data_IF_623279089918
#
_entry.id   IF_623279089918
#
_cell.length_a   1.000
_cell.length_b   1.000
_cell.length_c   1.000
_cell.angle_alpha   90.00
_cell.angle_beta   90.00
_cell.angle_gamma   90.00
#
_symmetry.space_group_name_H-M   'P 1'
#
loop_
_entity.id
_entity.type
_entity.pdbx_description
1 polymer ?
#
# COMPACT_ATOMS: atom_id res chain seq x y z
N UNK A 1 42.17 5.95 -30.15
CA UNK A 1 41.54 4.47 -30.73
C UNK A 1 40.76 3.99 -29.44
N UNK A 2 39.17 4.82 -29.07
CA UNK A 2 38.62 3.76 -28.04
C UNK A 2 38.08 2.02 -28.16
N UNK A 3 38.92 1.29 -27.87
CA UNK A 3 38.82 -0.08 -27.70
C UNK A 3 37.05 0.04 -28.35
N UNK A 4 36.77 -1.17 -28.88
CA UNK A 4 34.83 -1.33 -28.75
C UNK A 4 34.90 -2.13 -27.72
N UNK A 5 34.30 -1.95 -26.79
CA UNK A 5 33.59 -2.77 -25.87
C UNK A 5 32.93 -3.77 -26.35
N UNK A 6 33.13 -5.54 -26.41
CA UNK A 6 32.14 -5.94 -27.16
C UNK A 6 31.42 -6.10 -26.37
N UNK A 7 30.02 -5.60 -26.63
CA UNK A 7 28.68 -5.04 -26.16
C UNK A 7 28.33 -6.90 -26.27
N UNK A 8 27.85 -7.39 -25.36
CA UNK A 8 26.71 -8.60 -25.66
C UNK A 8 25.90 -8.56 -26.54
N UNK A 9 25.21 -9.48 -27.46
CA UNK A 9 24.50 -9.38 -27.97
C UNK A 9 23.03 -9.02 -27.52
N UNK A 10 22.01 -8.74 -28.45
CA UNK A 10 20.56 -8.09 -27.31
C UNK A 10 19.53 -9.06 -28.00
N UNK A 11 19.38 -9.78 -26.77
CA UNK A 11 18.36 -10.71 -26.86
C UNK A 11 16.85 -10.25 -27.32
N UNK A 12 16.58 -10.63 -28.61
CA UNK A 12 15.15 -10.44 -28.96
C UNK A 12 14.28 -11.48 -29.02
N UNK A 13 12.86 -11.78 -27.95
CA UNK A 13 12.39 -12.31 -28.46
C UNK A 13 11.34 -12.06 -29.71
N UNK A 14 11.06 -13.08 -30.78
CA UNK A 14 10.09 -12.55 -31.60
C UNK A 14 9.26 -13.47 -31.84
N UNK A 15 7.45 -12.68 -31.57
CA UNK A 15 6.46 -13.49 -31.50
C UNK A 15 5.86 -13.06 -32.87
N UNK A 16 5.62 -13.97 -33.75
CA UNK A 16 5.27 -14.22 -34.93
C UNK A 16 4.53 -15.15 -35.61
N UNK A 17 3.62 -15.66 -35.86
CA UNK A 17 2.99 -16.97 -36.60
C UNK A 17 3.01 -16.50 -38.10
N UNK A 18 3.21 -15.21 -39.04
CA UNK A 18 3.22 -15.33 -39.88
C UNK A 18 4.58 -15.80 -41.04
N UNK A 19 4.81 -16.91 -41.38
CA UNK A 19 6.04 -17.44 -41.50
C UNK A 19 7.18 -16.02 -42.68
N UNK A 20 5.90 -15.35 -43.90
CA UNK A 20 6.18 -14.48 -44.33
C UNK A 20 6.94 -13.13 -43.78
N UNK A 21 6.63 -12.57 -42.60
CA UNK A 21 6.83 -11.76 -41.69
C UNK A 21 8.20 -11.93 -40.87
N UNK A 22 7.61 -13.01 -40.61
CA UNK A 22 8.96 -13.76 -39.91
C UNK A 22 10.01 -13.73 -40.44
N UNK A 23 10.03 -14.68 -41.71
CA UNK A 23 11.37 -13.85 -42.50
C UNK A 23 11.74 -12.97 -43.19
N UNK A 24 11.21 -12.22 -43.41
CA UNK A 24 11.05 -10.33 -42.94
C UNK A 24 11.93 -9.72 -42.29
N UNK A 25 11.27 -10.11 -40.61
CA UNK A 25 11.99 -9.13 -39.30
C UNK A 25 13.13 -10.16 -39.29
N UNK A 26 13.41 -10.99 -39.54
CA UNK A 26 15.00 -12.15 -39.27
C UNK A 26 15.50 -11.46 -40.77
N UNK A 27 15.48 -11.29 -41.48
CA UNK A 27 16.36 -10.52 -42.62
C UNK A 27 17.05 -9.42 -42.40
N UNK A 28 15.88 -8.63 -41.76
CA UNK A 28 16.09 -7.30 -41.38
C UNK A 28 17.17 -7.19 -40.12
N UNK A 29 17.15 -8.20 -39.32
CA UNK A 29 17.50 -8.41 -38.11
C UNK A 29 19.24 -8.88 -37.90
N UNK A 30 19.21 -9.87 -39.42
CA UNK A 30 20.73 -10.20 -39.69
C UNK A 30 21.37 -9.60 -40.40
N UNK A 31 20.95 -8.39 -41.10
CA UNK A 31 21.61 -7.21 -41.73
C UNK A 31 21.90 -6.37 -41.31
N UNK A 32 21.55 -6.16 -39.94
CA UNK A 32 21.76 -5.12 -38.89
C UNK A 32 23.53 -5.00 -38.17
N UNK A 33 24.11 -6.29 -38.77
CA UNK A 33 25.48 -6.80 -38.71
C UNK A 33 25.80 -6.86 -37.23
N UNK A 34 25.73 -8.05 -36.34
CA UNK A 34 26.09 -8.61 -35.24
C UNK A 34 25.71 -8.20 -33.68
N UNK A 35 24.70 -7.48 -33.95
CA UNK A 35 23.93 -7.17 -32.16
C UNK A 35 22.91 -7.66 -31.48
N UNK A 36 22.37 -8.91 -32.49
CA UNK A 36 20.93 -9.54 -31.83
C UNK A 36 21.14 -10.84 -32.29
N UNK A 37 20.32 -11.44 -31.22
CA UNK A 37 20.16 -13.15 -30.74
C UNK A 37 18.85 -12.99 -30.43
N UNK A 38 17.70 -13.71 -31.98
CA UNK A 38 16.88 -13.72 -31.83
C UNK A 38 16.24 -15.21 -31.62
N UNK A 39 15.24 -15.01 -30.51
CA UNK A 39 13.99 -16.31 -30.61
C UNK A 39 12.99 -15.97 -31.24
N UNK A 40 12.49 -16.81 -31.81
CA UNK A 40 10.78 -16.55 -32.17
C UNK A 40 10.09 -17.33 -31.71
N UNK A 41 9.14 -17.51 -31.34
CA UNK A 41 7.89 -18.01 -31.43
C UNK A 41 6.47 -17.41 -31.50
N UNK A 42 5.73 -18.36 -31.70
CA UNK A 42 4.48 -18.19 -32.40
C UNK A 42 3.29 -17.77 -32.05
N UNK A 43 3.24 -17.55 -31.01
CA UNK A 43 2.37 -17.04 -30.06
C UNK A 43 2.26 -16.18 -28.85
N UNK A 44 1.89 -15.77 -28.07
CA UNK A 44 2.32 -14.97 -26.71
C UNK A 44 2.15 -15.84 -25.45
N UNK A 45 1.37 -17.26 -25.88
CA UNK A 45 1.29 -17.92 -24.80
C UNK A 45 2.33 -18.58 -24.58
N UNK A 46 3.40 -18.62 -25.46
CA UNK A 46 4.72 -19.38 -25.35
C UNK A 46 5.54 -18.26 -25.25
N UNK A 47 5.26 -17.20 -25.66
CA UNK A 47 6.63 -16.40 -24.94
C UNK A 47 6.41 -15.82 -23.56
N UNK A 48 5.42 -15.71 -23.17
CA UNK A 48 4.79 -16.14 -21.28
C UNK A 48 5.78 -17.24 -20.77
N UNK A 49 5.86 -18.48 -21.70
CA UNK A 49 6.92 -19.27 -20.77
C UNK A 49 8.25 -18.78 -21.22
N UNK A 50 8.96 -18.30 -22.24
CA UNK A 50 10.31 -18.50 -22.69
C UNK A 50 10.30 -16.79 -21.55
N UNK A 51 9.55 -16.08 -21.68
CA UNK A 51 10.10 -15.06 -20.38
C UNK A 51 10.17 -15.43 -19.17
N UNK A 52 9.58 -16.19 -18.79
CA UNK A 52 9.76 -17.07 -17.38
C UNK A 52 10.92 -17.99 -16.96
N UNK A 53 11.22 -18.66 -18.40
CA UNK A 53 12.49 -19.26 -18.41
C UNK A 53 13.77 -18.12 -18.17
N UNK A 54 13.63 -17.30 -19.01
CA UNK A 54 14.65 -16.65 -19.88
C UNK A 54 14.97 -15.28 -19.95
N UNK A 55 15.61 -14.06 -19.69
CA UNK A 55 15.67 -12.83 -19.69
C UNK A 55 15.99 -12.59 -21.52
N UNK A 56 15.22 -11.74 -21.64
CA UNK A 56 14.97 -10.86 -23.37
C UNK A 56 15.29 -9.63 -22.65
N UNK A 57 15.92 -8.92 -23.40
CA UNK A 57 16.31 -7.41 -23.74
C UNK A 57 14.85 -6.46 -24.46
N UNK A 58 14.46 -7.25 -25.01
CA UNK A 58 13.33 -6.56 -25.79
C UNK A 58 12.15 -7.64 -26.68
N UNK A 59 11.10 -7.44 -26.76
CA UNK A 59 10.03 -7.99 -27.34
C UNK A 59 9.80 -7.47 -28.57
N UNK A 60 9.63 -8.47 -29.83
CA UNK A 60 8.85 -7.88 -31.14
C UNK A 60 8.01 -8.98 -31.04
N UNK A 61 6.47 -7.73 -31.21
CA UNK A 61 5.38 -8.50 -30.97
C UNK A 61 4.65 -8.46 -32.52
N UNK A 62 4.78 -9.16 -33.39
CA UNK A 62 3.63 -9.10 -34.56
C UNK A 62 2.26 -9.36 -34.10
N UNK A 63 0.99 -8.13 -34.56
CA UNK A 63 0.24 -8.29 -34.30
C UNK A 63 -0.35 -8.40 -35.63
N UNK A 64 -1.79 -9.06 -35.75
CA UNK A 64 -2.73 -9.15 -37.35
C UNK A 64 -3.79 -8.02 -36.63
N UNK A 65 -4.81 -8.07 -38.04
CA UNK A 65 -5.53 -7.13 -37.72
C UNK A 65 -6.96 -7.93 -36.86
N UNK A 66 -7.00 -8.78 -36.87
CA UNK A 66 -8.19 -9.49 -35.73
C UNK A 66 -7.94 -9.41 -34.21
N UNK A 67 -6.29 -9.81 -33.47
CA UNK A 67 -5.92 -9.32 -32.82
C UNK A 67 -6.24 -7.65 -31.69
N UNK A 68 -5.79 -7.37 -32.89
CA UNK A 68 -6.23 -5.75 -32.35
C UNK A 68 -7.85 -5.14 -32.13
N UNK A 69 -8.61 -5.86 -33.13
CA UNK A 69 -10.10 -5.46 -33.22
C UNK A 69 -10.46 -6.19 -31.71
N UNK A 70 -10.17 -7.48 -31.57
CA UNK A 70 -10.91 -8.11 -30.20
C UNK A 70 -10.28 -7.79 -28.92
N UNK A 71 -9.46 -7.04 -28.75
CA UNK A 71 -8.41 -6.55 -27.77
C UNK A 71 -7.34 -7.34 -26.89
N UNK A 72 -7.33 -8.44 -27.42
CA UNK A 72 -6.39 -9.38 -26.94
C UNK A 72 -4.61 -9.27 -27.37
N UNK A 73 -4.59 -8.40 -28.61
CA UNK A 73 -3.34 -7.79 -28.39
C UNK A 73 -2.58 -7.13 -27.90
N UNK A 74 -3.56 -5.76 -27.04
CA UNK A 74 -3.53 -4.46 -26.26
C UNK A 74 -3.34 -5.41 -25.25
N UNK A 75 -3.90 -6.29 -24.42
CA UNK A 75 -3.46 -7.45 -23.20
C UNK A 75 -2.65 -7.81 -23.42
N UNK A 76 -1.87 -8.33 -24.60
CA UNK A 76 -0.64 -8.82 -24.11
C UNK A 76 0.14 -7.83 -24.46
N UNK A 77 0.35 -6.81 -24.77
CA UNK A 77 1.47 -5.73 -24.53
C UNK A 77 1.50 -5.06 -23.31
N UNK A 78 0.14 -4.82 -22.97
CA UNK A 78 0.72 -4.68 -20.67
C UNK A 78 0.96 -5.84 -20.36
N UNK A 79 0.71 -7.16 -20.38
CA UNK A 79 1.51 -8.56 -19.96
C UNK A 79 3.17 -8.53 -20.02
N UNK A 80 3.07 -8.54 -21.25
CA UNK A 80 4.49 -8.55 -21.40
C UNK A 80 5.23 -7.45 -21.62
N UNK A 81 4.91 -5.89 -21.43
CA UNK A 81 5.81 -4.79 -21.12
C UNK A 81 5.92 -4.74 -19.70
N UNK A 82 5.68 -5.65 -18.77
CA UNK A 82 5.90 -5.70 -17.51
C UNK A 82 7.14 -6.25 -16.95
N UNK A 83 8.09 -7.38 -17.95
CA UNK A 83 9.24 -7.90 -17.64
C UNK A 83 10.46 -7.21 -19.06
N UNK A 84 10.17 -6.88 -20.25
CA UNK A 84 10.77 -6.62 -20.93
C UNK A 84 10.19 -5.60 -22.28
N UNK A 85 10.64 -4.81 -22.79
CA UNK A 85 10.15 -3.60 -23.78
C UNK A 85 9.93 -4.29 -24.71
N UNK A 86 8.15 -4.00 -25.03
CA UNK A 86 7.70 -4.45 -26.46
C UNK A 86 7.62 -3.05 -27.50
N UNK A 87 7.70 -3.61 -28.88
CA UNK A 87 7.41 -2.96 -29.77
C UNK A 87 6.39 -4.02 -30.77
N UNK A 88 5.98 -3.05 -30.99
CA UNK A 88 4.84 -3.96 -31.79
C UNK A 88 5.19 -3.45 -33.67
N UNK A 89 5.20 -4.63 -34.18
CA UNK A 89 4.85 -5.22 -35.71
C UNK A 89 3.80 -5.31 -35.91
N UNK A 90 3.26 -4.86 -37.19
CA UNK A 90 1.62 -4.75 -37.75
C UNK A 90 1.81 -4.52 -39.18
N UNK A 91 0.71 -4.78 -40.04
CA UNK A 91 1.08 -4.74 -41.58
C UNK A 91 -0.26 -3.41 -41.47
N UNK A 92 -0.76 -2.78 -40.70
CA UNK A 92 -1.02 -1.96 -40.66
C UNK A 92 -1.00 -0.12 -40.30
N UNK A 93 -0.94 0.51 -41.12
CA UNK A 93 -0.51 1.94 -41.20
C UNK A 93 -1.48 2.78 -40.87
N UNK A 94 -2.01 2.17 -39.62
CA UNK A 94 -3.24 3.01 -38.37
C UNK A 94 -2.85 3.84 -37.27
N UNK A 95 -2.76 5.29 -37.43
CA UNK A 95 -1.98 6.38 -36.49
C UNK A 95 -2.72 5.93 -35.32
N UNK A 96 -4.58 5.71 -34.92
CA UNK A 96 -4.90 5.55 -34.09
C UNK A 96 -4.67 4.33 -33.15
N UNK A 97 -4.60 3.23 -34.07
CA UNK A 97 -4.09 1.97 -33.50
C UNK A 97 -2.22 1.96 -32.83
N UNK A 98 -1.61 2.76 -33.61
CA UNK A 98 -0.49 3.07 -33.12
C UNK A 98 -0.35 3.69 -31.70
N UNK A 99 -1.51 4.98 -31.74
CA UNK A 99 -1.50 5.66 -30.34
C UNK A 99 -1.86 4.86 -29.00
N UNK A 100 -3.16 4.41 -29.83
CA UNK A 100 -3.31 3.04 -28.65
C UNK A 100 -2.52 1.93 -28.11
N UNK A 101 -1.80 1.03 -28.81
CA UNK A 101 -0.77 0.31 -28.67
C UNK A 101 0.32 0.63 -27.82
N UNK A 102 0.79 2.55 -27.63
CA UNK A 102 1.50 2.84 -27.44
C UNK A 102 0.83 3.40 -25.45
N UNK A 103 0.01 3.74 -25.23
CA UNK A 103 -0.82 4.45 -24.66
C UNK A 103 -1.13 2.67 -23.66
N UNK A 104 -0.83 1.65 -24.18
CA UNK A 104 -0.94 0.25 -23.69
C UNK A 104 0.31 -0.20 -23.32
N UNK A 105 1.38 0.59 -23.63
CA UNK A 105 2.77 0.13 -22.93
C UNK A 105 3.63 -0.29 -23.83
N UNK A 106 3.37 -0.16 -25.45
CA UNK A 106 4.04 -0.12 -26.01
C UNK A 106 5.33 0.84 -26.36
N UNK A 107 6.19 0.49 -26.24
CA UNK A 107 7.67 1.49 -26.78
C UNK A 107 7.45 1.92 -28.10
N UNK A 108 7.16 1.22 -29.06
CA UNK A 108 7.04 1.71 -30.37
C UNK A 108 6.07 1.15 -31.48
N UNK A 109 5.70 1.48 -32.44
CA UNK A 109 4.94 0.83 -33.20
C UNK A 109 5.00 0.87 -34.58
N UNK A 110 5.78 -0.23 -35.20
CA UNK A 110 6.23 -0.12 -36.69
C UNK A 110 5.24 -0.90 -37.69
N UNK A 111 5.10 -0.54 -38.65
CA UNK A 111 4.42 -0.82 -40.10
C UNK A 111 5.63 -2.11 -40.65
N UNK A 112 5.21 -3.11 -40.32
CA UNK A 112 6.00 -4.08 -41.19
C UNK A 112 6.55 -3.66 -42.93
N UNK A 113 6.15 -3.78 -43.83
CA UNK A 113 5.82 -3.08 -44.59
C UNK A 113 6.60 -2.38 -45.45
N UNK A 114 7.45 -1.29 -44.33
CA UNK A 114 8.13 -0.31 -44.78
C UNK A 114 9.14 -0.06 -43.32
N UNK A 115 9.36 -1.76 -42.84
CA UNK A 115 10.53 -1.78 -41.90
C UNK A 115 11.90 -2.10 -42.47
N UNK A 116 12.53 -0.94 -42.54
CA UNK A 116 14.03 -0.84 -42.44
C UNK A 116 15.05 -1.60 -41.65
N UNK A 117 16.20 -1.72 -41.91
CA UNK A 117 17.44 -2.07 -40.82
C UNK A 117 17.19 -0.46 -39.99
N UNK A 118 17.55 0.37 -40.43
CA UNK A 118 18.09 1.58 -39.10
C UNK A 118 16.89 1.83 -38.67
N UNK A 119 15.57 1.63 -38.87
CA UNK A 119 14.76 2.12 -38.43
C UNK A 119 14.46 1.26 -36.87
N UNK A 120 14.13 -0.20 -37.28
CA UNK A 120 14.26 -0.87 -36.58
C UNK A 120 15.49 -1.16 -35.10
N UNK A 121 16.74 -1.08 -35.74
CA UNK A 121 17.61 -1.00 -34.86
C UNK A 121 17.60 0.31 -33.80
N UNK A 122 17.07 1.52 -34.78
CA UNK A 122 16.88 2.82 -34.26
C UNK A 122 15.67 2.24 -33.31
N UNK A 123 14.88 2.40 -32.96
CA UNK A 123 13.69 1.63 -32.47
C UNK A 123 14.00 1.09 -31.36
N UNK A 124 14.43 -0.29 -31.47
CA UNK A 124 15.23 -1.48 -30.70
C UNK A 124 16.07 -0.22 -29.40
N UNK A 125 16.79 0.23 -29.70
CA UNK A 125 17.95 1.10 -28.72
C UNK A 125 17.01 2.35 -28.24
N UNK A 126 16.15 2.76 -28.82
CA UNK A 126 15.04 3.82 -28.14
C UNK A 126 14.16 3.53 -26.53
N UNK A 127 13.70 1.97 -27.05
CA UNK A 127 12.78 1.03 -26.58
C UNK A 127 13.62 0.87 -25.37
N UNK A 128 14.96 0.18 -25.64
CA UNK A 128 15.68 -0.53 -24.39
C UNK A 128 16.50 0.50 -23.45
N UNK A 129 16.40 1.99 -23.90
CA UNK A 129 17.67 2.99 -23.19
C UNK A 129 15.90 3.47 -22.27
N UNK A 130 14.69 4.02 -23.22
CA UNK A 130 13.61 4.22 -22.38
C UNK A 130 12.95 3.41 -21.22
N UNK A 131 13.16 2.12 -21.38
CA UNK A 131 12.91 0.87 -20.04
C UNK A 131 13.57 0.93 -19.45
N UNK A 132 15.24 0.64 -19.65
CA UNK A 132 16.02 1.16 -18.28
C UNK A 132 15.71 2.90 -17.84
N UNK A 133 15.71 3.49 -17.96
CA UNK A 133 15.64 4.97 -17.63
C UNK A 133 14.40 4.56 -16.16
N UNK A 134 13.35 4.23 -17.22
CA UNK A 134 11.87 4.05 -16.15
C UNK A 134 12.16 3.34 -15.32
N UNK A 135 12.78 2.00 -15.25
CA UNK A 135 12.94 1.21 -14.59
C UNK A 135 14.14 1.74 -13.33
N UNK A 136 15.22 2.35 -13.66
CA UNK A 136 16.05 3.28 -12.60
C UNK A 136 15.83 4.36 -11.82
N UNK A 137 14.25 5.01 -12.42
CA UNK A 137 13.63 5.98 -11.68
C UNK A 137 13.11 4.92 -10.56
N UNK A 138 12.08 3.85 -11.26
CA UNK A 138 11.67 3.26 -10.10
C UNK A 138 12.22 2.33 -9.38
N UNK A 139 13.18 2.03 -9.33
CA UNK A 139 13.88 1.99 -8.18
C UNK A 139 14.35 2.46 -6.65
N UNK A 140 14.66 3.89 -7.72
CA UNK A 140 14.93 5.51 -7.00
C UNK A 140 13.76 5.10 -5.87
N UNK A 141 12.54 5.33 -6.76
CA UNK A 141 11.25 6.19 -5.60
C UNK A 141 11.40 4.95 -4.84
N UNK A 142 11.31 3.36 -5.09
CA UNK A 142 11.25 2.16 -4.17
C UNK A 142 12.43 2.38 -2.94
N UNK A 143 13.34 3.24 -3.51
CA UNK A 143 14.52 2.63 -1.92
C UNK A 143 14.52 4.17 -1.29
N UNK A 144 13.90 4.91 -2.02
CA UNK A 144 13.38 6.13 -1.19
C UNK A 144 12.16 5.89 -0.37
N UNK A 145 10.77 5.08 -0.91
CA UNK A 145 10.06 5.06 0.02
C UNK A 145 10.39 4.05 1.02
N UNK A 146 11.11 3.23 0.51
CA UNK A 146 11.52 2.30 2.10
C UNK A 146 12.00 2.66 3.16
N UNK A 147 12.91 4.20 2.98
CA UNK A 147 13.62 5.09 3.79
C UNK A 147 12.24 5.41 4.34
N UNK A 148 11.58 6.35 3.98
CA UNK A 148 10.90 6.62 4.32
C UNK A 148 9.81 5.75 5.16
N UNK A 149 9.20 4.50 5.23
CA UNK A 149 9.16 3.56 5.92
C UNK A 149 9.32 3.29 7.29
N UNK A 150 11.15 3.16 6.84
CA UNK A 150 12.14 2.78 8.28
C UNK A 150 12.17 4.10 8.99
N UNK A 151 11.96 5.56 8.71
CA UNK A 151 12.21 6.29 9.42
C UNK A 151 10.80 6.56 10.01
N UNK A 152 9.70 5.92 9.67
CA UNK A 152 7.52 5.79 10.01
C UNK A 152 8.37 4.56 11.15
N UNK A 153 8.59 3.68 10.76
CA UNK A 153 8.72 2.97 11.67
C UNK A 153 9.68 2.98 13.21
N UNK A 154 10.41 3.92 13.16
CA UNK A 154 10.84 4.62 14.00
C UNK A 154 10.24 5.66 15.05
N UNK A 155 9.18 6.12 14.84
CA UNK A 155 8.05 6.88 15.57
C UNK A 155 7.49 5.70 16.60
N UNK A 156 7.16 4.73 16.07
CA UNK A 156 6.12 3.67 16.68
C UNK A 156 6.75 3.00 17.87
N UNK A 157 6.11 2.96 19.19
CA UNK A 157 6.40 2.57 20.26
C UNK A 157 7.81 1.65 20.39
N UNK A 158 8.87 1.58 20.42
CA UNK A 158 9.76 0.38 20.15
C UNK A 158 8.95 -0.66 21.73
N UNK A 159 8.67 -0.65 22.25
CA UNK A 159 8.20 -1.55 23.75
C UNK A 159 6.69 -1.62 23.78
N UNK A 160 5.89 -2.35 24.44
CA UNK A 160 4.68 -2.02 25.20
C UNK A 160 4.39 -1.77 26.57
N UNK A 161 4.41 -1.14 27.13
CA UNK A 161 4.38 -0.98 28.20
C UNK A 161 3.68 -1.71 29.46
N UNK A 162 4.58 -2.20 30.46
CA UNK A 162 4.37 -3.32 31.51
C UNK A 162 3.44 -2.40 32.50
N UNK A 163 2.01 -3.10 32.73
CA UNK A 163 1.10 -1.97 33.42
C UNK A 163 0.43 -3.02 34.49
N UNK A 164 0.93 -2.77 35.44
CA UNK A 164 -0.03 -3.93 36.80
C UNK A 164 -1.61 -4.28 36.58
N UNK A 165 -1.73 -5.40 36.35
CA UNK A 165 -3.37 -6.20 36.50
C UNK A 165 -3.87 -5.84 35.50
N UNK A 166 -2.74 -4.85 33.61
CA UNK A 166 -3.45 -5.83 32.99
C UNK A 166 -2.43 -6.11 31.52
N UNK A 167 -2.66 -6.64 30.70
CA UNK A 167 -2.01 -7.23 29.06
C UNK A 167 -2.41 -6.00 28.18
N UNK A 168 -1.28 -5.38 27.81
CA UNK A 168 -1.34 -4.61 26.97
C UNK A 168 -0.56 -5.37 25.66
N UNK A 169 -1.15 -5.10 24.64
CA UNK A 169 -0.71 -5.52 22.59
C UNK A 169 -1.17 -4.65 21.91
N UNK A 170 -0.12 -4.51 20.92
CA UNK A 170 -0.82 -3.92 19.65
C UNK A 170 -0.09 -4.56 18.54
N UNK A 171 -0.38 -4.24 17.20
CA UNK A 171 -0.42 -4.53 16.03
C UNK A 171 -0.41 -3.77 15.10
N UNK A 172 0.21 -2.94 13.83
CA UNK A 172 0.25 -2.12 13.05
C UNK A 172 1.15 -3.22 11.41
N UNK A 173 -0.51 -3.60 11.05
CA UNK A 173 -0.11 -3.99 9.07
C UNK A 173 -0.31 -2.91 8.38
N UNK A 174 1.25 -2.21 7.82
CA UNK A 174 0.93 -1.07 6.60
C UNK A 174 0.17 -1.80 5.17
N UNK A 175 -0.29 -1.79 4.68
CA UNK A 175 -0.59 -1.98 3.04
C UNK A 175 -0.18 -1.12 2.24
N UNK A 176 0.59 -0.54 2.12
CA UNK A 176 2.01 -0.22 1.65
C UNK A 176 2.97 0.06 1.92
N UNK A 177 4.00 1.35 1.41
CA UNK A 177 5.47 1.43 1.98
C UNK A 177 5.62 2.08 3.14
N UNK A 178 4.24 3.22 3.10
CA UNK A 178 4.40 4.17 4.32
C UNK A 178 2.62 4.34 4.15
N UNK A 179 2.37 4.54 5.86
CA UNK A 179 0.76 4.86 5.89
C UNK A 179 0.63 6.56 7.03
N UNK A 180 -0.58 6.46 7.15
CA UNK A 180 -1.00 7.32 7.94
C UNK A 180 -1.30 6.69 9.20
N UNK A 181 -1.52 5.72 9.60
CA UNK A 181 -1.86 4.74 10.84
C UNK A 181 -0.52 4.57 12.15
N UNK A 182 -0.74 4.96 13.13
CA UNK A 182 0.08 5.02 14.45
C UNK A 182 -0.93 4.56 15.36
N UNK A 183 -0.12 3.81 16.67
CA UNK A 183 -0.53 3.83 18.14
C UNK A 183 0.93 4.02 18.85
N UNK A 184 0.71 5.00 20.27
CA UNK A 184 1.26 5.32 20.95
C UNK A 184 0.95 4.88 22.40
N UNK A 185 2.19 4.74 23.46
CA UNK A 185 2.07 4.43 24.81
C UNK A 185 2.79 5.46 25.17
N UNK A 186 2.22 6.20 26.09
CA UNK A 186 3.27 7.13 27.16
C UNK A 186 2.99 6.52 28.36
N UNK A 187 3.65 6.52 29.38
CA UNK A 187 4.01 6.78 30.74
C UNK A 187 3.73 7.99 31.16
N UNK A 188 2.56 8.13 32.27
CA UNK A 188 1.90 9.14 32.63
C UNK A 188 1.59 8.91 34.57
N UNK A 189 2.97 8.69 34.96
CA UNK A 189 3.07 8.69 36.59
C UNK A 189 2.09 9.57 36.88
N UNK A 190 2.05 8.87 39.05
CA UNK A 190 2.28 7.88 38.64
C UNK A 190 2.05 6.21 38.60
N UNK A 191 0.85 6.15 38.21
CA UNK A 191 -0.36 4.89 38.30
C UNK A 191 -1.22 5.01 36.69
N UNK A 192 -0.40 5.77 35.90
CA UNK A 192 -1.67 5.98 34.61
C UNK A 192 -0.82 5.66 33.33
N UNK A 193 -1.19 5.35 32.39
CA UNK A 193 -0.71 5.33 30.82
C UNK A 193 -1.62 5.56 30.09
N UNK A 194 -1.56 6.57 29.24
CA UNK A 194 -1.96 6.88 27.79
C UNK A 194 -1.74 6.31 26.84
N UNK A 195 -3.22 6.07 25.90
CA UNK A 195 -2.80 4.69 25.01
C UNK A 195 -3.51 6.08 23.69
N UNK A 196 -2.77 5.94 22.48
CA UNK A 196 -3.28 6.56 21.42
C UNK A 196 -3.75 5.44 19.91
N UNK A 197 -4.34 5.54 19.44
CA UNK A 197 -4.61 4.88 17.80
C UNK A 197 -5.70 5.94 17.23
N UNK A 198 -4.39 6.46 16.01
CA UNK A 198 -5.02 7.27 15.34
C UNK A 198 -4.67 7.22 13.54
N UNK A 199 -5.26 7.14 12.75
CA UNK A 199 -5.36 7.58 11.50
C UNK A 199 -5.53 9.04 10.51
N UNK A 200 -3.99 9.53 9.67
CA UNK A 200 -3.95 10.64 9.55
C UNK A 200 -4.43 10.33 8.08
N UNK A 201 -5.40 11.52 7.13
CA UNK A 201 -5.87 10.93 6.10
C UNK A 201 -5.01 11.52 5.20
N UNK A 202 -4.70 10.61 3.97
CA UNK A 202 -3.65 10.57 2.82
C UNK A 202 -3.50 9.97 2.87
N UNK A 203 -3.24 9.14 1.48
CA UNK A 203 -2.24 7.32 1.52
C UNK A 203 -0.59 7.99 1.15
N UNK A 204 0.04 7.16 1.84
CA UNK A 204 1.34 7.73 1.62
C UNK A 204 2.64 8.84 2.19
N UNK A 205 3.02 9.44 1.84
CA UNK A 205 4.23 10.13 2.07
C UNK A 205 3.31 11.44 2.95
N UNK A 206 2.27 12.08 2.57
CA UNK A 206 1.73 13.04 2.86
C UNK A 206 0.96 12.46 4.45
N UNK A 207 0.30 11.44 4.34
CA UNK A 207 -0.40 10.48 5.31
C UNK A 207 0.49 10.57 6.74
N UNK A 208 1.56 10.33 6.32
CA UNK A 208 2.86 9.87 7.22
C UNK A 208 3.49 10.81 8.00
N UNK A 209 3.47 12.07 7.03
CA UNK A 209 3.95 13.79 7.70
C UNK A 209 3.34 13.99 8.88
N UNK A 210 2.11 13.87 8.26
CA UNK A 210 1.15 14.39 9.36
C UNK A 210 0.49 13.35 11.00
N UNK A 211 0.77 12.08 10.51
CA UNK A 211 1.00 11.53 11.39
C UNK A 211 2.23 11.83 12.23
N UNK A 212 3.11 11.57 11.98
CA UNK A 212 4.66 11.76 12.69
C UNK A 212 4.80 13.30 13.42
N UNK A 213 3.96 14.34 12.72
CA UNK A 213 3.38 15.76 13.20
C UNK A 213 2.63 15.32 14.94
N UNK A 214 1.41 14.41 14.33
CA UNK A 214 0.85 14.65 15.26
C UNK A 214 1.04 13.77 16.43
N UNK A 215 1.99 12.55 16.36
CA UNK A 215 2.26 12.15 17.18
C UNK A 215 3.49 12.54 18.11
N UNK A 216 4.54 13.83 17.48
CA UNK A 216 5.57 14.40 18.11
C UNK A 216 4.70 15.31 18.73
N UNK A 217 3.80 16.03 18.60
CA UNK A 217 2.68 16.60 19.25
C UNK A 217 2.46 16.32 20.77
N UNK A 218 1.42 14.85 20.46
CA UNK A 218 1.35 14.24 21.31
C UNK A 218 1.99 13.65 22.56
N UNK A 219 3.28 13.15 22.13
CA UNK A 219 4.12 12.83 23.01
C UNK A 219 4.70 14.18 24.03
N UNK A 220 5.28 15.28 23.14
CA UNK A 220 5.27 16.46 24.02
C UNK A 220 4.34 17.03 25.18
N UNK A 221 3.34 16.99 25.01
CA UNK A 221 1.98 17.77 25.44
C UNK A 221 1.18 16.70 26.37
N UNK A 222 1.75 15.28 26.31
CA UNK A 222 0.55 14.30 27.36
C UNK A 222 0.82 14.49 28.51
N UNK A 223 2.06 14.72 29.03
CA UNK A 223 2.33 14.68 30.27
C UNK A 223 2.11 16.25 30.59
N UNK A 224 1.86 16.94 30.34
CA UNK A 224 1.66 18.59 30.64
C UNK A 224 0.11 18.56 30.96
N UNK A 225 -0.83 17.77 30.31
CA UNK A 225 -2.24 17.89 30.02
C UNK A 225 -3.22 17.21 31.32
N UNK A 226 -3.36 17.48 31.97
CA UNK A 226 -4.53 16.70 33.04
C UNK A 226 -5.44 15.76 32.84
N UNK A 227 -6.22 16.55 31.50
CA UNK A 227 -7.36 15.14 30.95
C UNK A 227 -6.87 15.31 29.44
N UNK A 228 -7.67 13.93 29.46
CA UNK A 228 -7.84 13.48 27.73
C UNK A 228 -8.21 14.30 26.69
N UNK A 229 -9.01 15.01 27.33
CA UNK A 229 -9.60 16.10 26.53
C UNK A 229 -9.06 17.75 26.34
N UNK A 230 -8.11 18.07 27.06
CA UNK A 230 -6.97 19.00 27.50
C UNK A 230 -6.15 18.94 26.36
N UNK A 231 -5.80 17.34 25.94
CA UNK A 231 -5.01 16.86 24.76
C UNK A 231 -5.17 17.14 23.75
N UNK A 232 -6.40 16.86 23.52
CA UNK A 232 -6.90 16.77 21.90
C UNK A 232 -7.09 18.08 21.72
N UNK A 233 -7.81 18.95 22.51
CA UNK A 233 -7.89 20.50 22.02
C UNK A 233 -6.54 20.84 21.65
N UNK A 234 -5.58 20.77 23.11
CA UNK A 234 -3.90 21.05 22.31
C UNK A 234 -3.43 20.44 21.12
N UNK A 235 -3.63 19.31 20.81
CA UNK A 235 -3.13 18.85 19.43
C UNK A 235 -4.12 19.30 18.13
N UNK A 236 -5.41 19.60 18.53
CA UNK A 236 -6.18 20.25 17.22
C UNK A 236 -5.73 21.35 16.92
N UNK A 237 -5.62 22.46 17.89
CA UNK A 237 -4.89 23.80 17.95
C UNK A 237 -2.92 24.03 16.96
N UNK A 238 -2.61 22.75 17.72
CA UNK A 238 -1.31 22.71 17.12
C UNK A 238 -1.17 22.56 15.62
N UNK A 239 -1.91 21.06 15.21
CA UNK A 239 -2.04 20.92 13.85
C UNK A 239 -3.11 21.60 12.53
N UNK A 240 -3.76 22.58 13.30
CA UNK A 240 -4.26 23.48 12.84
C UNK A 240 -3.19 24.53 12.03
N UNK A 241 -3.33 24.35 10.89
CA UNK A 241 -2.28 25.51 9.60
C UNK A 241 -3.38 26.14 8.78
N UNK A 242 -3.17 27.35 8.70
CA UNK A 242 -4.01 28.23 7.64
C UNK A 242 -4.00 27.95 6.04
N UNK A 243 -2.85 26.70 5.53
CA UNK A 243 -2.30 26.57 4.31
C UNK A 243 -3.06 25.15 3.91
N UNK A 244 -3.51 24.12 4.53
CA UNK A 244 -4.04 22.53 3.98
C UNK A 244 -5.20 22.39 4.79
N UNK A 245 -5.92 22.56 4.29
CA UNK A 245 -7.58 22.39 4.80
C UNK A 245 -8.51 20.91 4.87
N UNK A 246 -7.92 20.46 3.43
CA UNK A 246 -8.22 18.87 3.04
C UNK A 246 -7.78 17.81 4.10
N UNK A 247 -6.92 17.65 4.98
CA UNK A 247 -6.16 16.75 6.02
C UNK A 247 -6.60 16.88 7.07
N UNK A 248 -6.99 15.65 8.01
CA UNK A 248 -7.62 15.76 8.92
C UNK A 248 -6.75 14.41 9.93
N UNK A 249 -6.93 14.12 10.88
CA UNK A 249 -6.58 12.60 11.86
C UNK A 249 -7.36 12.48 13.00
N UNK A 250 -8.18 11.14 12.77
CA UNK A 250 -9.10 10.48 13.68
C UNK A 250 -8.16 9.75 14.92
N UNK A 251 -8.09 9.75 15.88
CA UNK A 251 -7.77 9.75 17.16
C UNK A 251 -8.55 9.14 18.07
N UNK A 252 -8.22 7.60 18.41
CA UNK A 252 -9.05 7.95 19.76
C UNK A 252 -8.16 8.08 20.80
N UNK A 253 -7.52 8.50 21.91
CA UNK A 253 -6.94 8.94 23.01
C UNK A 253 -7.62 8.23 24.62
N UNK A 254 -7.09 7.83 25.17
CA UNK A 254 -7.36 7.40 26.48
C UNK A 254 -6.61 6.90 27.74
N UNK A 255 -6.83 7.48 28.93
CA UNK A 255 -5.81 7.59 29.52
C UNK A 255 -6.43 6.22 30.60
N UNK A 256 -5.48 5.32 31.02
CA UNK A 256 -5.46 4.20 31.57
C UNK A 256 -5.41 4.52 33.38
N UNK A 257 -5.87 4.74 34.17
CA UNK A 257 -5.39 4.65 35.50
C UNK A 257 -5.44 3.17 36.19
N UNK A 258 -4.37 1.89 36.07
CA UNK A 258 -4.42 1.21 36.35
C UNK A 258 -4.63 0.22 37.73
N UNK A 259 -4.51 1.06 38.85
CA UNK A 259 -4.89 0.34 40.76
C UNK A 259 -6.27 0.84 40.65
N UNK A 260 -7.37 1.07 39.59
CA UNK A 260 -8.92 1.02 39.42
C UNK A 260 -9.16 1.12 38.45
N UNK A 261 -9.00 0.44 37.09
CA UNK A 261 -9.02 0.11 35.71
C UNK A 261 -9.99 0.58 35.39
N UNK A 262 -10.02 2.59 35.96
CA UNK A 262 -10.63 3.52 35.17
C UNK A 262 -9.74 4.12 33.70
N UNK A 263 -10.73 3.82 32.39
CA UNK A 263 -10.21 4.57 31.76
C UNK A 263 -11.37 5.33 31.01
N UNK A 264 -10.16 6.90 31.11
CA UNK A 264 -11.24 7.71 30.59
C UNK A 264 -10.57 8.34 29.01
N UNK A 265 -11.59 8.50 28.25
CA UNK A 265 -10.98 8.66 26.60
C UNK A 265 -11.59 9.87 26.33
N UNK A 266 -11.16 10.02 24.86
CA UNK A 266 -11.77 10.99 24.27
C UNK A 266 -11.85 10.11 22.21
N UNK A 267 -12.89 10.36 21.55
CA UNK A 267 -12.57 9.74 20.49
C UNK A 267 -13.15 10.32 19.58
N UNK A 268 -11.76 11.27 19.10
CA UNK A 268 -11.84 12.35 17.69
C UNK A 268 -12.08 12.09 16.39
N UNK A 269 -13.45 11.28 16.21
CA UNK A 269 -13.60 10.81 15.08
C UNK A 269 -13.16 9.19 14.07
N UNK A 270 -12.73 8.83 15.53
CA UNK A 270 -11.98 7.49 15.18
C UNK A 270 -13.14 6.32 15.02
N UNK A 271 -12.84 5.22 14.43
CA UNK A 271 -13.40 4.09 14.54
C UNK A 271 -14.30 3.71 15.95
N UNK A 272 -15.34 3.26 16.22
CA UNK A 272 -15.82 2.91 17.57
C UNK A 272 -14.83 1.76 17.89
N UNK A 273 -14.44 1.73 19.74
CA UNK A 273 -13.70 0.73 20.07
C UNK A 273 -14.55 -0.26 20.66
N UNK A 274 -14.15 -1.45 20.93
CA UNK A 274 -15.12 -2.54 21.16
C UNK A 274 -14.57 -2.81 22.53
N UNK A 275 -15.54 -2.78 23.63
CA UNK A 275 -15.40 -3.26 25.03
C UNK A 275 -16.06 -4.16 25.36
N UNK A 276 -15.49 -5.79 25.51
CA UNK A 276 -16.30 -7.11 26.11
C UNK A 276 -16.27 -7.15 27.64
N UNK A 277 -16.93 -6.94 28.71
CA UNK A 277 -16.71 -7.16 29.57
C UNK A 277 -17.34 -8.04 30.28
N UNK A 278 -17.52 -9.47 30.51
CA UNK A 278 -17.79 -10.84 30.93
C UNK A 278 -18.86 -10.63 30.07
N UNK A 279 -19.80 -10.78 29.88
CA UNK A 279 -21.11 -10.81 28.97
C UNK A 279 -22.10 -9.81 28.52
N UNK A 280 -21.13 -8.57 28.67
CA UNK A 280 -21.97 -7.36 28.40
C UNK A 280 -21.08 -6.71 27.38
N UNK A 281 -21.49 -6.25 26.09
CA UNK A 281 -20.69 -5.54 25.24
C UNK A 281 -21.43 -4.56 25.03
N UNK A 282 -20.23 -3.70 24.43
CA UNK A 282 -20.35 -1.95 24.66
C UNK A 282 -19.43 -1.39 23.94
N UNK A 283 -19.56 -0.35 22.86
CA UNK A 283 -19.01 0.34 22.27
C UNK A 283 -18.91 1.78 22.34
N UNK A 284 -17.20 2.23 22.03
CA UNK A 284 -16.99 3.48 22.43
C UNK A 284 -16.89 4.04 21.49
N UNK A 285 -18.24 4.57 21.19
CA UNK A 285 -18.26 5.66 20.05
C UNK A 285 -17.41 6.82 19.53
N UNK A 286 -17.22 7.89 18.91
CA UNK A 286 -16.91 9.16 18.55
C UNK A 286 -17.61 10.20 19.64
N UNK A 287 -16.64 11.06 20.05
CA UNK A 287 -16.87 12.01 20.95
C UNK A 287 -17.08 13.39 20.68
N UNK A 288 -16.53 13.40 19.32
CA UNK A 288 -16.27 14.37 18.06
C UNK A 288 -15.98 14.55 17.18
N UNK A 289 -15.41 15.43 16.72
CA UNK A 289 -15.09 15.08 15.04
C UNK A 289 -13.75 14.82 15.04
N UNK A 290 -13.00 14.35 13.93
CA UNK A 290 -11.35 14.62 13.62
C UNK A 290 -10.87 15.22 14.14
N UNK A 291 -9.41 15.36 14.39
CA UNK A 291 -8.76 16.93 14.63
C UNK A 291 -8.56 17.47 12.87
N UNK A 292 -7.92 18.26 13.30
CA UNK A 292 -7.68 19.61 12.25
C UNK A 292 -9.22 19.96 10.64
N UNK A 293 -10.08 19.64 11.37
CA UNK A 293 -10.92 19.91 10.10
C UNK A 293 -11.79 21.11 10.74
N UNK A 294 -11.84 21.54 12.10
CA UNK A 294 -12.49 22.86 12.73
C UNK A 294 -11.61 23.20 13.83
N UNK A 295 -11.46 24.81 13.86
CA UNK A 295 -10.61 25.85 14.77
C UNK A 295 -11.43 25.71 16.22
N UNK A 296 -12.93 25.58 16.26
CA UNK A 296 -13.94 25.57 17.23
C UNK A 296 -14.71 23.77 17.82
N UNK A 297 -13.96 23.08 17.11
CA UNK A 297 -14.32 22.05 17.48
C UNK A 297 -14.72 21.41 18.84
N UNK A 298 -15.39 20.94 19.08
CA UNK A 298 -16.22 19.98 20.78
C UNK A 298 -15.67 18.88 20.99
N UNK A 299 -15.47 18.58 21.71
CA UNK A 299 -15.04 17.10 21.88
C UNK A 299 -15.84 16.92 23.76
N UNK A 300 -16.14 15.79 23.77
CA UNK A 300 -16.49 15.16 25.03
C UNK A 300 -15.70 13.87 25.48
N UNK A 301 -15.53 14.32 27.43
CA UNK A 301 -14.16 13.03 27.52
C UNK A 301 -15.32 11.67 28.42
N UNK A 302 -15.15 10.82 28.25
CA UNK A 302 -16.10 9.71 28.87
C UNK A 302 -15.26 8.81 29.73
N UNK A 303 -15.96 8.58 30.82
CA UNK A 303 -15.06 6.91 31.16
C UNK A 303 -15.82 5.76 31.37
N UNK A 304 -14.87 4.48 31.41
CA UNK A 304 -15.13 3.19 31.39
C UNK A 304 -14.24 2.57 32.47
N UNK A 305 -14.94 1.36 32.91
CA UNK A 305 -14.04 1.08 33.82
C UNK A 305 -13.66 -0.71 33.51
N UNK A 306 -12.37 -1.12 33.25
CA UNK A 306 -12.31 -2.30 32.58
C UNK A 306 -11.63 -3.34 34.40
N UNK A 307 -13.12 -3.52 34.26
CA UNK A 307 -12.95 -4.94 35.44
C UNK A 307 -12.06 -5.80 35.22
N UNK A 308 -12.02 -7.07 35.87
CA UNK A 308 -11.21 -8.62 35.86
C UNK A 308 -11.79 -9.10 34.73
N UNK A 309 -11.06 -9.45 33.33
CA UNK A 309 -11.24 -10.13 32.17
C UNK A 309 -12.06 -9.48 31.63
N UNK A 310 -11.91 -7.92 31.90
CA UNK A 310 -12.74 -7.00 30.23
C UNK A 310 -11.46 -7.06 29.39
N UNK A 311 -11.91 -6.55 28.52
CA UNK A 311 -11.19 -6.69 27.00
C UNK A 311 -11.24 -5.53 26.46
N UNK A 312 -10.80 -4.06 25.75
CA UNK A 312 -10.91 -3.11 25.10
C UNK A 312 -10.37 -3.39 23.79
N UNK A 313 -11.06 -3.63 22.36
CA UNK A 313 -10.32 -3.17 21.17
C UNK A 313 -10.69 -2.00 20.65
N UNK A 314 -9.32 -1.32 20.47
CA UNK A 314 -9.24 -0.03 19.38
C UNK A 314 -8.60 -0.28 18.29
N UNK A 315 -8.93 -0.13 17.06
CA UNK A 315 -8.61 -0.18 15.63
C UNK A 315 -9.35 0.94 14.66
N UNK A 316 -8.08 0.82 13.59
CA UNK A 316 -8.24 1.69 12.70
C UNK A 316 -9.42 1.33 11.31
N UNK A 317 -9.84 2.02 10.55
CA UNK A 317 -10.88 1.58 9.44
C UNK A 317 -10.46 0.42 8.79
N UNK A 318 -9.35 0.62 8.82
CA UNK A 318 -8.37 -0.58 7.79
C UNK A 318 -9.03 -1.98 8.23
N UNK A 319 -9.19 -1.76 9.75
CA UNK A 319 -9.67 -3.21 9.88
C UNK A 319 -11.51 -3.70 9.73
N UNK A 320 -12.34 -2.21 9.94
CA UNK A 320 -13.55 -3.19 9.83
C UNK A 320 -13.97 -2.49 7.90
N UNK A 321 -13.30 -1.46 7.67
CA UNK A 321 -13.53 -1.51 6.46
C UNK A 321 -12.89 -2.36 5.28
N UNK A 322 -11.92 -3.74 5.94
CA UNK A 322 -11.66 -4.69 5.27
C UNK A 322 -12.56 -5.49 4.25
N UNK A 323 -12.51 -5.34 2.84
CA UNK A 323 -13.56 -5.71 1.94
C UNK A 323 -13.14 -7.57 0.98
N UNK A 324 -14.17 -8.37 0.84
CA UNK A 324 -14.24 -9.77 0.32
C UNK A 324 -14.45 -9.03 -0.83
N UNK A 325 -14.12 -9.93 -2.02
CA UNK A 325 -14.72 -10.23 -3.14
C UNK A 325 -15.85 -10.13 -3.59
N UNK A 326 -16.89 -10.28 -2.61
CA UNK A 326 -18.05 -9.53 -2.51
C UNK A 326 -18.54 -8.38 -2.06
N UNK A 327 -17.60 -7.97 -2.42
CA UNK A 327 -18.05 -6.31 -1.45
C UNK A 327 -18.83 -6.59 -0.12
N UNK A 328 -18.41 -7.10 0.78
CA UNK A 328 -19.03 -7.45 1.77
C UNK A 328 -17.59 -6.78 2.78
N UNK A 329 -17.81 -6.12 4.13
CA UNK A 329 -16.84 -5.89 4.98
C UNK A 329 -16.76 -6.21 6.24
N UNK A 330 -15.87 -6.74 6.40
CA UNK A 330 -15.13 -7.44 7.95
C UNK A 330 -16.30 -6.84 9.00
N UNK A 331 -16.56 -5.87 9.25
CA UNK A 331 -17.15 -4.98 10.27
C UNK A 331 -16.67 -5.45 11.67
N UNK A 332 -18.01 -4.82 12.69
CA UNK A 332 -17.23 -4.85 14.06
C UNK A 332 -17.86 -7.01 14.13
N UNK A 333 -18.80 -7.15 12.98
CA UNK A 333 -19.02 -8.47 13.41
C UNK A 333 -17.44 -9.74 13.54
N UNK A 334 -16.84 -9.27 12.16
CA UNK A 334 -15.59 -10.14 12.14
C UNK A 334 -14.38 -9.41 13.50
N UNK A 335 -14.38 -8.34 13.99
CA UNK A 335 -13.61 -8.12 15.20
C UNK A 335 -14.58 -8.47 16.74
N UNK A 336 -15.76 -9.11 16.51
CA UNK A 336 -16.19 -9.31 17.84
C UNK A 336 -15.82 -10.91 17.35
N UNK A 337 -16.05 -11.62 16.56
CA UNK A 337 -15.71 -12.86 15.95
C UNK A 337 -14.08 -13.51 16.71
N UNK A 338 -13.06 -12.72 16.29
CA UNK A 338 -11.95 -12.91 16.78
C UNK A 338 -11.51 -12.87 18.14
N UNK A 339 -12.02 -12.05 18.92
CA UNK A 339 -12.15 -11.21 20.30
C UNK A 339 -12.38 -12.36 21.23
N UNK A 340 -13.70 -13.42 20.55
CA UNK A 340 -14.51 -14.27 21.43
C UNK A 340 -14.06 -15.50 21.21
N UNK A 341 -13.37 -16.23 20.06
CA UNK A 341 -12.49 -17.41 19.66
C UNK A 341 -11.76 -17.59 20.71
N UNK A 342 -10.82 -16.78 21.21
CA UNK A 342 -9.81 -16.99 22.12
C UNK A 342 -9.59 -16.29 22.80
N UNK A 343 -10.57 -16.00 24.61
CA UNK A 343 -10.29 -15.16 25.36
C UNK A 343 -9.04 -15.34 26.20
N UNK A 344 -8.42 -16.04 26.25
CA UNK A 344 -7.71 -16.09 26.91
C UNK A 344 -5.93 -16.17 26.36
N UNK A 345 -6.44 -15.60 25.38
CA UNK A 345 -5.16 -15.01 24.41
C UNK A 345 -4.17 -14.21 24.64
N UNK A 346 -2.72 -13.65 24.91
CA UNK A 346 -2.44 -12.80 25.24
C UNK A 346 -2.59 -11.83 24.35
N UNK A 347 -2.79 -10.22 24.78
CA UNK A 347 -3.27 -9.22 24.26
C UNK A 347 -2.33 -8.76 23.06
N UNK A 348 -1.09 -8.73 22.33
CA UNK A 348 -0.28 -9.05 21.40
C UNK A 348 -0.73 -9.65 20.41
N UNK A 349 -0.80 -11.39 21.01
CA UNK A 349 -1.35 -12.19 20.00
C UNK A 349 -2.78 -12.11 19.44
N UNK A 350 -4.10 -11.29 20.25
CA UNK A 350 -4.99 -11.02 19.65
C UNK A 350 -4.68 -9.94 19.14
N UNK A 351 -3.86 -8.81 19.16
CA UNK A 351 -3.77 -8.00 17.99
C UNK A 351 -3.25 -8.47 16.61
N UNK A 352 -2.36 -8.92 16.89
CA UNK A 352 -2.43 -9.81 15.54
C UNK A 352 -2.90 -10.17 14.43
N UNK A 353 -4.01 -11.65 15.20
CA UNK A 353 -4.59 -11.92 14.91
C UNK A 353 -5.74 -11.54 14.52
N UNK A 354 -6.31 -10.16 14.91
CA UNK A 354 -7.40 -9.45 14.37
C UNK A 354 -6.45 -8.64 13.36
N UNK A 355 -6.08 -8.37 12.81
CA UNK A 355 -5.18 -7.99 11.71
C UNK A 355 -5.11 -8.99 10.61
N UNK A 356 -4.64 -10.16 11.07
CA UNK A 356 -4.45 -11.40 10.32
C UNK A 356 -5.73 -11.63 9.36
N UNK A 357 -6.65 -11.84 10.38
CA UNK A 357 -8.10 -12.11 9.82
C UNK A 357 -8.77 -11.13 8.87
N UNK A 358 -8.45 -10.08 9.58
CA UNK A 358 -9.19 -8.98 8.56
C UNK A 358 -7.98 -8.76 7.04
N UNK A 359 -6.91 -9.04 6.77
CA UNK A 359 -5.91 -9.30 5.84
C UNK A 359 -6.54 -10.49 4.89
N UNK A 360 -6.92 -11.35 5.69
CA UNK A 360 -7.40 -13.21 5.43
C UNK A 360 -8.66 -12.54 4.65
N UNK A 361 -9.67 -12.34 5.27
CA UNK A 361 -11.18 -11.61 4.99
C UNK A 361 -10.88 -10.61 3.12
N UNK A 362 -9.92 -9.93 3.53
CA UNK A 362 -9.31 -9.03 1.77
C UNK A 362 -9.29 -10.17 0.51
N UNK A 363 -8.33 -11.34 1.16
CA UNK A 363 -7.76 -11.71 0.16
C UNK A 363 -8.79 -12.55 -1.30
N UNK A 364 -8.11 -11.85 -2.38
CA UNK A 364 -9.19 -12.00 -3.99
C UNK A 364 -9.87 -10.10 -4.36
N UNK A 365 -9.66 -9.38 -3.58
CA UNK A 365 -10.25 -8.06 -3.60
C UNK A 365 -9.65 -7.62 -4.62
N UNK A 366 -9.70 -6.94 -5.14
CA UNK A 366 -9.54 -5.87 -6.28
C UNK A 366 -8.85 -4.10 -5.46
N UNK A 367 -9.83 -3.99 -4.49
CA UNK A 367 -8.86 -2.79 -3.57
C UNK A 367 -7.39 -3.72 -2.85
N UNK A 368 -6.49 -2.97 -2.79
CA UNK A 368 -5.22 -3.08 -1.93
C UNK A 368 -5.40 -3.08 -0.45
N UNK A 369 -6.59 -2.49 -0.20
CA UNK A 369 -6.91 -2.23 1.30
C UNK A 369 -6.30 -0.95 2.45
N UNK A 370 -6.49 -0.87 3.51
CA UNK A 370 -5.66 0.39 4.10
C UNK A 370 -5.08 -0.57 5.21
N UNK A 371 -4.46 0.79 5.86
CA UNK A 371 -3.49 0.35 6.88
C UNK A 371 -4.26 -0.42 7.83
N UNK A 372 -3.44 -1.33 8.99
CA UNK A 372 -4.52 -2.35 10.42
C UNK A 372 -3.85 -2.07 11.10
N UNK A 373 -4.29 -1.13 12.08
CA UNK A 373 -4.08 -0.78 13.44
C UNK A 373 -4.77 -1.61 14.50
N UNK A 374 -4.39 -2.07 15.65
CA UNK A 374 -5.38 -2.86 16.49
C UNK A 374 -4.28 -2.48 17.84
N UNK A 375 -4.99 -2.12 18.98
CA UNK A 375 -4.43 -2.32 20.45
C UNK A 375 -5.38 -3.06 21.02
N UNK A 376 -5.36 -3.79 21.95
CA UNK A 376 -5.64 -4.89 23.06
C UNK A 376 -5.39 -4.40 23.92
N UNK A 377 -6.47 -4.56 25.42
CA UNK A 377 -6.10 -3.97 26.58
C UNK A 377 -6.73 -4.79 26.98
N UNK A 378 -6.18 -5.86 27.76
CA UNK A 378 -7.20 -6.73 29.20
C UNK A 378 -7.04 -6.89 30.41
N UNK A 379 -8.10 -6.25 31.15
CA UNK A 379 -7.61 -6.38 32.46
C UNK A 379 -7.55 -7.95 33.19
N UNK A 380 -6.84 -8.11 34.19
CA UNK A 380 -6.04 -9.06 34.69
C UNK A 380 -7.08 -9.66 36.33
#
# INVERSE_FOLDING_TARGET
MPSRTESRPVRVLLIEDEPTDLARVNRVLDQAASSFTVRAVPEVRAAATELGARSYDLVLLGLARAEIGDGDGFEAIRRLGKTAPVIVLSRLDDEDIAVKAVQRGAQDYLVKDRLTVDLLVRSIRYARERHRLLAEQNRRLEHELKIAAFVQQSFLPGRVPEVPGHDIGAHLHSSGQVGGDFYDFIDLPPDRVAIAVGDASGKGIPGAILMAETQGVLRAEAASCATPIELVRTLNRALLHDQDQDRFVTLFYGVLAFPTGRFTFVNAGHPRALLLDGATESTLVSTGPPLRLFADAAWEEKTVTLHAGARLVIYSDGVTEAQDDTERFFDLEGVRAVMTESPDRPAVELARDLCHAAEEFERGSPDPGDDKTVVVIRSR
#
